data_IF_238543121884
#
_entry.id   IF_238543121884
#
_cell.length_a   1.000
_cell.length_b   1.000
_cell.length_c   1.000
_cell.angle_alpha   90.00
_cell.angle_beta   90.00
_cell.angle_gamma   90.00
#
_symmetry.space_group_name_H-M   'P 1'
#
loop_
_entity.id
_entity.type
_entity.pdbx_description
1 polymer ?
#
# COMPACT_ATOMS: atom_id res chain seq x y z
N UNK A 1 45.90 -34.02 -23.52
CA UNK A 1 45.06 -33.82 -22.81
C UNK A 1 46.02 -32.56 -21.63
N UNK A 2 46.12 -31.68 -21.97
CA UNK A 2 46.30 -30.56 -21.09
C UNK A 2 46.35 -28.67 -21.36
N UNK A 3 45.40 -28.62 -22.69
CA UNK A 3 44.75 -27.32 -22.90
C UNK A 3 43.29 -27.05 -22.52
N UNK A 4 43.50 -27.78 -21.20
CA UNK A 4 41.74 -27.47 -21.32
C UNK A 4 42.07 -26.90 -19.51
N UNK A 5 43.17 -26.71 -19.23
CA UNK A 5 43.44 -26.48 -17.54
C UNK A 5 43.86 -25.10 -18.26
N UNK A 6 44.38 -24.66 -18.60
CA UNK A 6 44.87 -23.19 -19.24
C UNK A 6 44.01 -22.08 -18.82
N UNK A 7 42.80 -22.57 -20.23
CA UNK A 7 41.41 -21.87 -20.59
C UNK A 7 40.98 -21.49 -18.67
N UNK A 8 40.76 -22.65 -18.23
CA UNK A 8 40.18 -22.55 -16.65
C UNK A 8 40.76 -21.36 -15.99
N UNK A 9 41.76 -21.87 -16.21
CA UNK A 9 42.78 -20.77 -14.79
C UNK A 9 43.16 -19.14 -15.52
N UNK A 10 42.64 -18.84 -16.84
CA UNK A 10 42.46 -17.49 -17.57
C UNK A 10 41.34 -16.93 -16.85
N UNK A 11 39.92 -18.34 -16.97
CA UNK A 11 38.65 -17.51 -16.88
C UNK A 11 38.73 -17.16 -15.12
N UNK A 12 39.60 -18.07 -14.39
CA UNK A 12 39.70 -17.65 -13.07
C UNK A 12 40.50 -16.49 -12.48
N UNK A 13 41.11 -16.03 -13.02
CA UNK A 13 42.13 -14.96 -13.38
C UNK A 13 41.12 -14.02 -13.51
N UNK A 14 40.31 -13.57 -15.07
CA UNK A 14 39.17 -13.04 -14.96
C UNK A 14 38.45 -12.64 -14.16
N UNK A 15 37.70 -13.73 -13.23
CA UNK A 15 36.87 -13.28 -12.39
C UNK A 15 37.22 -12.84 -11.32
N UNK A 16 38.96 -13.46 -11.11
CA UNK A 16 39.27 -12.83 -9.72
C UNK A 16 39.85 -11.11 -9.43
N UNK A 17 39.93 -10.81 -10.94
CA UNK A 17 40.46 -9.29 -11.34
C UNK A 17 38.99 -8.23 -11.14
N UNK A 18 37.79 -8.56 -11.92
CA UNK A 18 36.82 -8.45 -11.76
C UNK A 18 35.93 -8.51 -10.24
N UNK A 19 36.49 -9.02 -9.30
CA UNK A 19 36.29 -9.02 -7.50
C UNK A 19 37.16 -8.10 -6.92
N UNK A 20 38.58 -7.86 -7.48
CA UNK A 20 39.26 -7.14 -6.72
C UNK A 20 39.03 -5.25 -7.72
N UNK A 21 38.18 -5.28 -8.53
CA UNK A 21 38.05 -4.21 -9.85
C UNK A 21 36.50 -3.50 -8.73
N UNK A 22 35.91 -4.41 -7.98
CA UNK A 22 34.72 -3.96 -7.34
C UNK A 22 35.18 -3.79 -5.77
N UNK A 23 36.31 -2.38 -5.99
CA UNK A 23 36.40 -1.77 -4.90
C UNK A 23 35.34 -1.47 -4.29
N UNK A 24 35.08 -1.24 -2.39
CA UNK A 24 34.16 -1.00 -1.47
C UNK A 24 33.11 0.19 -2.13
N UNK A 25 32.19 0.13 -3.23
CA UNK A 25 31.42 1.54 -3.74
C UNK A 25 30.32 1.09 -2.27
N UNK A 26 31.06 1.90 -1.35
CA UNK A 26 29.45 3.02 -1.06
C UNK A 26 28.15 3.26 -2.24
N UNK A 27 26.98 2.94 -2.09
CA UNK A 27 25.93 2.69 -2.75
C UNK A 27 26.13 4.29 -3.36
N UNK A 28 26.34 4.31 -4.74
CA UNK A 28 26.45 5.86 -5.33
C UNK A 28 24.46 6.19 -4.99
N UNK A 29 24.43 6.98 -4.12
CA UNK A 29 23.47 7.87 -4.25
C UNK A 29 23.47 8.61 -4.61
N UNK A 30 22.36 8.35 -6.11
CA UNK A 30 22.16 9.32 -7.08
C UNK A 30 21.57 10.83 -6.38
N UNK A 31 21.87 12.10 -6.99
CA UNK A 31 22.20 13.34 -6.60
C UNK A 31 20.63 13.79 -6.43
N UNK A 32 19.83 12.91 -7.32
CA UNK A 32 18.26 12.79 -7.39
C UNK A 32 17.55 12.13 -6.00
N UNK A 33 18.23 11.30 -5.79
CA UNK A 33 17.65 10.84 -4.53
C UNK A 33 17.29 11.47 -3.28
N UNK A 34 18.66 11.47 -2.88
CA UNK A 34 19.28 12.87 -1.87
C UNK A 34 18.20 13.83 -1.63
N UNK A 35 18.10 14.55 -2.62
CA UNK A 35 16.92 15.71 -3.11
C UNK A 35 15.44 15.48 -2.66
N UNK A 36 15.19 14.22 -3.07
CA UNK A 36 13.82 13.72 -2.91
C UNK A 36 13.91 12.98 -1.03
N UNK A 37 14.68 12.34 -0.86
CA UNK A 37 14.89 11.88 0.72
C UNK A 37 14.41 13.44 1.57
N UNK A 38 15.05 14.63 1.27
CA UNK A 38 15.20 15.58 1.59
C UNK A 38 13.91 15.91 1.91
N UNK A 39 13.07 16.37 0.50
CA UNK A 39 11.73 16.99 0.53
C UNK A 39 10.59 16.18 0.87
N UNK A 40 10.63 14.64 0.95
CA UNK A 40 10.14 13.79 2.10
C UNK A 40 10.20 14.23 3.29
N UNK A 41 11.21 14.16 3.88
CA UNK A 41 11.64 14.68 5.29
C UNK A 41 10.76 15.77 5.67
N UNK A 42 10.87 17.09 4.84
CA UNK A 42 10.27 18.13 4.97
C UNK A 42 8.69 17.50 4.96
N UNK A 43 7.97 17.30 3.87
CA UNK A 43 6.69 16.99 4.34
C UNK A 43 6.16 16.53 5.47
N UNK A 44 7.12 15.16 5.46
CA UNK A 44 6.58 14.68 6.80
C UNK A 44 6.79 15.40 8.65
N UNK A 45 7.69 16.33 8.39
CA UNK A 45 8.02 17.27 9.24
C UNK A 45 7.12 18.33 8.96
N UNK A 46 6.08 18.92 8.15
CA UNK A 46 4.93 19.72 8.13
C UNK A 46 3.68 18.84 8.11
N UNK A 47 3.47 17.80 8.06
CA UNK A 47 2.37 17.07 8.60
C UNK A 47 3.04 16.55 10.09
N UNK A 48 3.78 15.74 10.53
CA UNK A 48 3.54 16.12 12.21
C UNK A 48 3.75 16.97 12.60
N UNK A 49 4.21 18.22 12.48
CA UNK A 49 3.51 19.65 13.21
C UNK A 49 2.42 19.82 13.25
N UNK A 50 1.42 19.44 12.61
CA UNK A 50 -0.14 19.26 12.39
C UNK A 50 -0.42 18.30 13.26
N UNK A 51 -0.46 18.46 14.56
CA UNK A 51 -1.11 17.60 15.30
C UNK A 51 -2.30 17.03 15.33
N UNK A 52 -3.50 18.12 14.90
CA UNK A 52 -4.65 17.97 14.42
C UNK A 52 -4.92 17.27 13.47
N UNK A 53 -4.27 17.03 12.10
CA UNK A 53 -4.19 16.70 10.81
C UNK A 53 -3.69 14.79 11.55
N UNK A 54 -3.13 14.13 12.54
CA UNK A 54 -2.85 12.87 12.84
C UNK A 54 -4.05 12.55 14.15
N UNK A 55 -4.35 12.84 15.07
CA UNK A 55 -5.40 13.12 15.89
C UNK A 55 -6.41 12.91 15.88
N UNK A 56 -7.45 13.75 15.42
CA UNK A 56 -8.74 13.84 14.81
C UNK A 56 -9.20 12.60 13.78
N UNK A 57 -10.21 12.11 14.65
CA UNK A 57 -11.27 11.25 13.12
C UNK A 57 -11.41 12.07 11.93
N UNK A 58 -11.16 11.14 10.99
CA UNK A 58 -11.42 11.76 9.36
C UNK A 58 -12.54 11.09 9.45
N UNK A 59 -14.00 11.80 8.82
CA UNK A 59 -14.83 11.55 8.18
C UNK A 59 -15.33 12.06 7.02
N UNK A 60 -16.18 11.66 6.75
CA UNK A 60 -17.27 12.14 5.06
C UNK A 60 -17.45 13.89 5.18
N UNK A 61 -17.89 14.55 6.30
CA UNK A 61 -18.25 15.59 6.76
C UNK A 61 -16.93 16.33 7.39
N UNK A 62 -15.32 15.66 7.87
CA UNK A 62 -14.81 16.80 8.14
C UNK A 62 -13.58 16.39 7.89
N UNK A 63 -13.02 16.53 6.30
CA UNK A 63 -11.60 16.02 6.00
C UNK A 63 -10.68 16.71 6.85
N UNK A 64 -9.88 16.00 6.65
CA UNK A 64 -8.27 16.55 8.04
C UNK A 64 -7.02 17.35 6.65
N UNK A 65 -7.79 18.51 6.27
CA UNK A 65 -6.47 18.76 5.66
C UNK A 65 -5.59 19.48 6.54
N UNK A 66 -3.41 19.22 5.77
CA UNK A 66 -2.69 19.74 6.77
C UNK A 66 -2.58 21.45 6.54
N UNK A 67 -2.40 21.92 8.14
CA UNK A 67 -2.34 23.01 7.73
C UNK A 67 -1.28 23.81 6.44
N UNK A 68 -0.37 23.09 6.10
CA UNK A 68 0.61 23.30 4.82
C UNK A 68 0.19 22.57 3.93
N UNK A 69 -1.36 22.25 3.55
CA UNK A 69 -1.49 21.41 2.64
C UNK A 69 -0.60 21.39 1.25
N UNK A 70 -0.54 22.87 0.38
CA UNK A 70 -0.17 22.56 -0.77
C UNK A 70 1.14 22.69 -0.56
N UNK A 71 2.21 23.17 0.33
CA UNK A 71 3.32 22.95 0.39
C UNK A 71 3.50 21.13 0.60
N UNK A 72 3.13 20.68 1.57
CA UNK A 72 3.09 19.15 1.60
C UNK A 72 3.04 18.41 0.33
N UNK A 73 1.82 18.73 -0.04
CA UNK A 73 1.77 18.18 -1.36
C UNK A 73 2.83 18.88 -2.28
N UNK A 74 3.00 19.60 -3.24
CA UNK A 74 4.25 19.78 -3.83
C UNK A 74 5.38 18.97 -3.57
N UNK A 75 6.05 19.14 -2.05
CA UNK A 75 7.28 18.50 -1.84
C UNK A 75 6.85 17.05 -2.48
N UNK A 76 6.18 16.16 -1.64
CA UNK A 76 5.58 14.87 -2.40
C UNK A 76 5.47 14.46 -3.59
N UNK A 77 4.87 15.64 -4.68
CA UNK A 77 5.23 15.45 -6.10
C UNK A 77 6.24 16.18 -6.56
N UNK A 78 7.32 16.73 -5.78
CA UNK A 78 8.36 16.76 -6.44
C UNK A 78 9.36 15.49 -5.86
N UNK A 79 9.34 15.04 -4.83
CA UNK A 79 9.91 13.78 -4.22
C UNK A 79 9.75 12.42 -5.58
N UNK A 80 8.41 12.34 -5.82
CA UNK A 80 8.02 11.27 -6.45
C UNK A 80 8.49 11.33 -8.09
N UNK A 81 8.70 12.75 -8.96
CA UNK A 81 8.93 13.58 -9.49
C UNK A 81 10.38 12.79 -10.06
N UNK A 82 10.98 13.17 -8.58
CA UNK A 82 12.56 13.46 -8.88
C UNK A 82 13.01 11.91 -8.24
N UNK A 83 12.67 11.11 -7.64
CA UNK A 83 12.70 9.85 -7.47
C UNK A 83 11.79 8.82 -7.44
N UNK A 84 11.29 7.88 -8.93
CA UNK A 84 9.97 7.15 -9.32
C UNK A 84 9.95 5.94 -8.18
N UNK A 85 11.31 5.57 -8.11
CA UNK A 85 11.49 4.31 -7.15
C UNK A 85 11.62 4.74 -5.55
N UNK A 86 11.30 5.50 -5.17
CA UNK A 86 11.08 5.95 -3.53
C UNK A 86 10.32 5.50 -2.78
N UNK A 87 9.98 4.73 -2.78
CA UNK A 87 8.44 3.50 -1.57
C UNK A 87 7.99 4.64 -0.63
N UNK A 88 9.13 5.16 -0.18
CA UNK A 88 8.44 5.69 0.91
C UNK A 88 7.46 7.12 1.11
N UNK A 89 8.05 7.63 -0.62
CA UNK A 89 7.02 8.90 -0.99
C UNK A 89 5.59 8.49 -1.21
N UNK A 90 5.75 7.45 -2.20
CA UNK A 90 4.24 6.42 -2.27
C UNK A 90 3.32 6.57 -1.22
N UNK A 91 4.21 5.64 -0.13
CA UNK A 91 3.27 5.38 1.56
C UNK A 91 3.12 6.80 1.89
N UNK A 92 3.38 7.59 2.10
CA UNK A 92 3.62 9.05 2.94
C UNK A 92 2.41 9.91 1.76
N UNK A 93 2.55 9.80 0.80
CA UNK A 93 1.52 10.65 0.23
C UNK A 93 0.57 9.91 0.01
N UNK A 94 0.13 8.53 -0.35
CA UNK A 94 -1.00 7.65 0.26
C UNK A 94 -1.71 8.13 1.36
N UNK A 95 -0.86 8.24 2.38
CA UNK A 95 -1.68 8.54 3.88
C UNK A 95 -2.11 10.01 3.97
N UNK A 96 -1.35 10.83 3.29
CA UNK A 96 -1.50 12.51 2.97
C UNK A 96 -3.28 12.25 2.49
N UNK A 97 -3.41 12.02 1.27
CA UNK A 97 -4.16 11.81 0.66
C UNK A 97 -5.54 11.18 0.93
N UNK A 98 -5.34 10.44 1.66
CA UNK A 98 -6.35 9.25 2.42
C UNK A 98 -6.89 10.13 3.42
N UNK A 99 -6.55 11.27 4.57
CA UNK A 99 -6.76 11.59 5.77
C UNK A 99 -6.88 13.02 5.18
N UNK A 100 -6.46 13.48 4.17
CA UNK A 100 -7.25 14.97 3.33
C UNK A 100 -8.45 14.62 2.49
N UNK A 101 -8.34 13.25 2.25
CA UNK A 101 -9.93 13.01 1.46
C UNK A 101 -10.01 13.05 0.31
N UNK A 102 -8.32 13.62 -0.35
CA UNK A 102 -8.03 13.91 -1.96
C UNK A 102 -8.60 12.34 -2.63
N UNK A 103 -9.76 11.75 -2.95
CA UNK A 103 -9.75 10.48 -3.45
C UNK A 103 -9.50 10.48 -4.40
N UNK A 104 -10.05 11.78 -5.76
CA UNK A 104 -9.34 11.70 -6.75
C UNK A 104 -8.30 11.20 -7.34
N UNK A 105 -6.87 11.80 -6.60
CA UNK A 105 -5.90 11.62 -6.48
C UNK A 105 -5.11 10.05 -6.17
N UNK A 106 -6.46 9.46 -5.23
CA UNK A 106 -5.67 8.13 -4.76
C UNK A 106 -5.23 7.22 -6.22
N UNK A 107 -6.41 6.85 -7.30
CA UNK A 107 -6.31 6.19 -8.43
C UNK A 107 -5.41 6.32 -9.17
N UNK A 108 -4.83 7.36 -9.63
CA UNK A 108 -3.46 8.07 -10.60
C UNK A 108 -2.22 7.68 -9.24
N UNK A 109 -2.19 8.05 -7.99
CA UNK A 109 -1.25 7.61 -7.59
C UNK A 109 -0.94 5.71 -7.42
N UNK A 110 -1.94 4.90 -7.06
CA UNK A 110 -2.04 3.40 -7.15
C UNK A 110 -1.48 2.87 -8.62
N UNK A 111 -1.45 3.85 -9.37
CA UNK A 111 -1.47 3.36 -11.13
C UNK A 111 0.13 3.19 -10.84
N UNK A 112 0.69 4.71 -10.86
CA UNK A 112 2.05 5.33 -10.42
C UNK A 112 2.62 4.03 -9.66
N UNK A 113 2.55 3.61 -8.57
CA UNK A 113 2.99 3.23 -7.53
C UNK A 113 3.14 1.75 -8.04
N UNK A 114 2.01 1.00 -8.78
CA UNK A 114 2.21 -0.16 -9.22
C UNK A 114 3.26 -0.27 -10.09
N UNK A 115 3.47 0.61 -11.08
CA UNK A 115 4.26 0.62 -12.06
C UNK A 115 5.99 0.84 -11.28
N UNK A 116 5.69 1.52 -10.42
CA UNK A 116 7.24 2.18 -9.90
C UNK A 116 7.44 0.93 -9.37
N UNK A 117 6.93 0.40 -8.23
CA UNK A 117 7.19 0.23 -6.76
C UNK A 117 6.82 -0.81 -6.08
N UNK A 118 6.18 -1.69 -7.15
CA UNK A 118 5.02 -3.16 -7.60
C UNK A 118 5.34 -3.39 -6.29
N UNK A 119 6.17 -4.17 -5.42
CA UNK A 119 6.27 -5.10 -4.53
C UNK A 119 6.26 -4.01 -3.30
N UNK A 120 5.51 -2.64 -2.89
CA UNK A 120 5.02 -1.55 -1.76
C UNK A 120 3.78 -1.58 -1.89
N UNK A 121 2.97 -2.18 -2.66
CA UNK A 121 1.59 -2.36 -2.94
C UNK A 121 0.93 -3.56 -1.31
N UNK A 122 0.19 -2.85 -0.26
CA UNK A 122 -0.16 -3.97 0.45
C UNK A 122 -1.32 -4.17 -0.24
N UNK A 123 -1.85 -5.42 0.58
CA UNK A 123 -3.17 -6.20 -0.01
C UNK A 123 -4.59 -4.81 0.55
N UNK A 124 -4.50 -4.07 1.09
CA UNK A 124 -5.69 -2.95 1.27
C UNK A 124 -5.52 -1.79 0.42
N UNK A 125 -4.16 -1.73 0.13
CA UNK A 125 -4.32 -0.47 -0.90
C UNK A 125 -4.47 -1.09 -2.37
N UNK A 126 -3.82 -2.57 -3.19
CA UNK A 126 -4.89 -3.11 -3.98
C UNK A 126 -6.20 -3.15 -3.84
N UNK A 127 -7.03 -3.61 -2.37
CA UNK A 127 -8.26 -3.39 -2.78
C UNK A 127 -8.71 -1.94 -2.88
N UNK A 128 -8.31 -1.09 -2.51
CA UNK A 128 -8.59 0.19 -3.08
C UNK A 128 -8.54 0.82 -3.93
N UNK A 129 -7.34 0.13 -4.94
CA UNK A 129 -7.10 0.20 -6.01
C UNK A 129 -8.24 -0.37 -7.52
N UNK A 130 -8.53 -1.52 -7.14
CA UNK A 130 -9.63 -2.30 -7.16
C UNK A 130 -11.03 -1.44 -7.47
N UNK A 131 -11.61 -1.14 -5.77
CA UNK A 131 -12.87 -0.40 -6.01
C UNK A 131 -12.75 0.79 -6.56
N UNK A 132 -11.39 1.72 -6.80
CA UNK A 132 -11.40 2.74 -7.58
C UNK A 132 -11.46 2.46 -9.18
N UNK A 133 -10.99 1.53 -9.66
CA UNK A 133 -11.04 0.87 -10.78
C UNK A 133 -12.41 0.55 -11.50
N UNK A 134 -13.21 -0.23 -10.44
CA UNK A 134 -14.53 -0.75 -11.03
C UNK A 134 -15.42 1.17 -11.07
N UNK A 135 -14.84 1.22 -10.14
CA UNK A 135 -16.23 2.55 -9.92
C UNK A 135 -16.19 3.75 -11.36
N UNK A 136 -14.54 3.69 -11.83
CA UNK A 136 -14.41 4.72 -12.93
C UNK A 136 -14.55 3.31 -14.50
N UNK A 137 -15.01 2.21 -14.21
CA UNK A 137 -15.60 1.45 -15.07
C UNK A 137 -14.22 0.54 -15.77
N UNK A 138 -12.96 0.57 -15.43
CA UNK A 138 -12.16 -0.40 -15.71
C UNK A 138 -12.14 -2.09 -15.06
N UNK A 139 -13.07 -2.52 -15.29
CA UNK A 139 -13.71 -4.09 -14.58
C UNK A 139 -12.56 -5.17 -15.02
N UNK A 140 -12.38 -4.96 -16.19
CA UNK A 140 -10.83 -6.34 -16.47
C UNK A 140 -9.99 -5.69 -15.11
N UNK A 141 -9.21 -4.44 -14.95
CA UNK A 141 -8.18 -4.17 -14.36
C UNK A 141 -8.83 -4.12 -12.87
N UNK A 142 -9.95 -3.65 -12.41
CA UNK A 142 -10.50 -4.18 -10.92
C UNK A 142 -10.67 -5.30 -10.66
N UNK A 143 -11.16 -6.19 -11.72
CA UNK A 143 -10.73 -8.18 -11.48
C UNK A 143 -9.68 -8.50 -11.19
N UNK A 144 -8.95 -8.06 -12.03
CA UNK A 144 -6.89 -8.41 -11.66
C UNK A 144 -6.79 -7.88 -10.40
N UNK A 145 -6.89 -6.62 -9.71
CA UNK A 145 -6.74 -6.03 -8.73
C UNK A 145 -7.21 -6.76 -7.48
N UNK A 146 -8.79 -6.98 -7.31
CA UNK A 146 -9.15 -7.37 -6.26
C UNK A 146 -8.57 -8.99 -6.20
N UNK A 147 -8.04 -9.94 -7.24
CA UNK A 147 -7.65 -10.89 -6.97
C UNK A 147 -6.39 -10.99 -6.62
N UNK A 148 -5.74 -9.87 -7.03
CA UNK A 148 -4.17 -9.75 -6.08
C UNK A 148 -4.05 -9.13 -4.73
N UNK A 149 -5.08 -8.48 -4.44
CA UNK A 149 -5.33 -8.33 -3.25
C UNK A 149 -5.76 -9.53 -2.52
N UNK A 150 -6.66 -10.23 -2.84
CA UNK A 150 -6.77 -11.20 -2.59
C UNK A 150 -5.68 -12.18 -1.84
N UNK A 151 -4.81 -12.33 -3.17
CA UNK A 151 -3.56 -13.71 -2.74
C UNK A 151 -3.15 -13.05 -1.79
N UNK A 152 -2.88 -11.74 -1.68
CA UNK A 152 -2.09 -10.83 -0.62
C UNK A 152 -2.24 -11.55 0.38
N UNK A 153 -4.00 -11.34 0.84
CA UNK A 153 -4.68 -11.59 2.12
C UNK A 153 -4.20 -13.18 2.58
N UNK A 154 -4.34 -13.73 1.75
CA UNK A 154 -4.52 -15.46 1.84
C UNK A 154 -2.68 -15.47 2.29
N UNK A 155 -2.03 -14.62 1.82
CA UNK A 155 -0.14 -15.14 2.09
C UNK A 155 -0.44 -14.35 3.75
N UNK A 156 -0.54 -12.93 3.69
CA UNK A 156 -0.90 -12.60 5.29
C UNK A 156 -1.26 -13.63 6.24
N UNK A 157 -2.61 -14.29 5.88
CA UNK A 157 -3.14 -14.88 7.09
C UNK A 157 -2.12 -16.30 7.24
N UNK A 158 -1.71 -17.11 5.80
CA UNK A 158 -0.78 -18.20 6.38
C UNK A 158 0.34 -17.64 6.99
N UNK A 159 0.89 -16.72 6.88
CA UNK A 159 1.98 -16.07 7.35
C UNK A 159 1.93 -15.70 9.44
N UNK A 160 0.77 -15.37 9.48
CA UNK A 160 0.11 -14.56 10.22
C UNK A 160 -0.30 -15.74 11.51
N UNK A 161 -0.48 -17.29 10.71
CA UNK A 161 -1.30 -18.61 11.53
C UNK A 161 0.58 -19.43 11.65
N UNK A 162 1.35 -19.34 10.71
CA UNK A 162 2.71 -19.47 11.06
C UNK A 162 3.78 -18.86 12.58
N UNK A 163 3.08 -18.23 12.61
CA UNK A 163 3.94 -17.02 13.16
C UNK A 163 3.27 -16.99 14.84
N UNK A 164 1.63 -18.05 14.80
CA UNK A 164 1.40 -17.61 16.24
C UNK A 164 1.28 -16.51 16.64
N UNK A 165 1.16 -15.42 15.53
CA UNK A 165 0.47 -13.97 15.88
C UNK A 165 -0.84 -13.83 16.45
N UNK A 166 -1.51 -12.71 17.36
CA UNK A 166 -2.25 -12.68 17.84
C UNK A 166 -3.53 -13.34 17.16
N UNK A 167 -4.44 -13.66 17.96
CA UNK A 167 -5.74 -13.88 17.20
C UNK A 167 -6.45 -12.62 16.88
N UNK A 168 -6.68 -11.73 17.42
CA UNK A 168 -7.04 -10.02 16.82
C UNK A 168 -6.29 -9.91 15.46
N UNK A 169 -5.09 -9.81 15.49
CA UNK A 169 -4.62 -9.55 14.00
C UNK A 169 -4.56 -10.53 13.18
N UNK A 170 -5.10 -12.34 13.23
CA UNK A 170 -5.77 -12.62 12.61
C UNK A 170 -7.10 -12.50 11.98
N UNK A 171 -7.88 -12.28 12.91
CA UNK A 171 -9.31 -12.04 12.65
C UNK A 171 -9.45 -10.53 11.91
N UNK A 172 -8.75 -9.52 11.96
CA UNK A 172 -8.52 -8.14 11.25
C UNK A 172 -8.30 -8.51 9.59
N UNK A 173 -7.46 -9.34 9.57
CA UNK A 173 -6.85 -9.50 8.32
C UNK A 173 -8.25 -10.87 7.17
N UNK A 174 -8.70 -11.57 8.10
CA UNK A 174 -10.01 -12.40 7.90
C UNK A 174 -11.14 -10.69 7.49
N UNK A 175 -11.42 -10.35 8.31
CA UNK A 175 -12.34 -9.32 8.23
C UNK A 175 -12.09 -8.73 6.53
N UNK A 176 -11.09 -8.35 6.39
CA UNK A 176 -10.85 -7.29 5.34
C UNK A 176 -10.43 -7.82 3.71
N UNK A 177 -10.10 -9.72 4.30
CA UNK A 177 -10.44 -10.25 3.45
C UNK A 177 -11.55 -10.53 2.64
N UNK A 178 -12.64 -10.45 3.68
CA UNK A 178 -14.12 -11.16 3.45
C UNK A 178 -14.52 -9.35 2.81
N UNK A 179 -13.93 -8.30 3.26
CA UNK A 179 -15.14 -7.11 2.40
C UNK A 179 -14.23 -7.36 1.38
N UNK A 180 -12.70 -7.09 0.60
CA UNK A 180 -12.28 -7.83 -0.43
C UNK A 180 -12.99 -8.33 -1.30
N UNK A 181 -13.61 -9.69 -1.02
CA UNK A 181 -14.90 -10.30 -1.71
C UNK A 181 -15.82 -9.65 -1.72
N UNK A 182 -16.53 -9.31 -0.55
CA UNK A 182 -17.87 -8.73 -0.79
C UNK A 182 -18.01 -7.94 -1.66
N UNK A 183 -17.09 -6.79 -2.45
CA UNK A 183 -16.90 -5.73 -3.26
C UNK A 183 -16.61 -6.30 -4.25
N UNK A 184 -15.77 -7.25 -4.71
CA UNK A 184 -15.16 -8.20 -5.87
C UNK A 184 -16.70 -8.72 -6.52
N UNK A 185 -17.67 -9.83 -5.27
CA UNK A 185 -18.90 -10.58 -6.14
C UNK A 185 -19.72 -9.97 -6.01
N UNK A 186 -20.08 -8.89 -5.22
CA UNK A 186 -21.24 -7.63 -4.88
C UNK A 186 -21.74 -8.89 -3.74
N UNK A 187 -21.68 -9.69 -2.88
CA UNK A 187 -21.77 -10.03 -1.92
C UNK A 187 -21.79 -9.53 -0.57
N UNK A 188 -22.32 -8.96 0.13
CA UNK A 188 -22.08 -8.36 1.22
C UNK A 188 -22.47 -9.59 2.75
N UNK A 189 -23.09 -10.48 1.86
CA UNK A 189 -23.20 -11.21 3.19
C UNK A 189 -21.67 -12.11 3.84
N UNK A 190 -20.40 -11.73 3.03
CA UNK A 190 -19.29 -12.56 3.28
C UNK A 190 -18.92 -11.68 4.02
N UNK A 191 -18.78 -10.67 4.01
CA UNK A 191 -18.07 -10.06 4.75
C UNK A 191 -19.15 -9.70 6.58
N UNK A 192 -20.79 -9.57 6.44
CA UNK A 192 -21.13 -9.74 7.69
C UNK A 192 -21.11 -11.16 8.83
N UNK A 193 -20.60 -12.18 8.09
CA UNK A 193 -20.54 -13.40 8.49
C UNK A 193 -19.23 -13.42 9.15
N UNK A 194 -18.23 -12.97 8.87
CA UNK A 194 -17.15 -12.63 9.36
C UNK A 194 -17.40 -11.60 10.58
N UNK A 195 -17.90 -10.30 10.62
CA UNK A 195 -18.21 -9.79 11.51
C UNK A 195 -19.39 -10.90 12.50
N UNK A 196 -19.98 -10.96 12.74
CA UNK A 196 -20.87 -12.32 13.29
C UNK A 196 -19.42 -13.30 13.92
N UNK A 197 -18.83 -13.53 13.19
CA UNK A 197 -17.76 -14.54 13.92
C UNK A 197 -16.99 -14.27 14.67
N UNK A 198 -16.38 -13.10 14.12
CA UNK A 198 -15.50 -12.11 15.32
C UNK A 198 -16.21 -12.01 16.58
N UNK A 199 -17.41 -11.09 16.50
CA UNK A 199 -18.47 -10.59 17.62
C UNK A 199 -18.56 -12.13 18.44
N UNK A 200 -18.67 -13.29 18.33
CA UNK A 200 -18.74 -13.90 18.86
C UNK A 200 -17.74 -14.98 19.36
N UNK A 201 -16.42 -14.78 18.91
CA UNK A 201 -14.82 -15.06 19.21
C UNK A 201 -14.82 -14.25 20.67
N UNK A 202 -14.36 -13.07 20.34
CA UNK A 202 -13.99 -11.96 21.14
C UNK A 202 -15.15 -11.07 21.77
N UNK A 203 -16.56 -11.37 21.83
CA UNK A 203 -17.47 -10.77 22.68
C UNK A 203 -17.36 -9.22 22.96
N UNK A 204 -16.69 -8.46 21.86
CA UNK A 204 -16.13 -6.96 21.71
C UNK A 204 -17.12 -6.65 20.42
N UNK A 205 -17.57 -5.65 20.81
CA UNK A 205 -18.34 -4.92 19.01
C UNK A 205 -16.85 -4.95 17.94
N UNK A 206 -16.65 -4.69 16.45
CA UNK A 206 -15.85 -3.83 15.99
C UNK A 206 -15.69 -3.03 15.79
N UNK A 207 -15.77 -1.94 16.56
CA UNK A 207 -16.69 -0.06 16.38
C UNK A 207 -17.08 -0.31 14.83
N UNK A 208 -16.13 0.98 14.60
CA UNK A 208 -17.13 1.02 13.13
C UNK A 208 -17.40 0.38 12.21
N UNK A 209 -16.63 -0.76 12.16
CA UNK A 209 -16.52 -1.74 10.91
C UNK A 209 -17.80 -2.41 11.00
N UNK A 210 -18.49 -2.07 12.39
CA UNK A 210 -20.17 -2.96 12.20
C UNK A 210 -20.80 -2.26 11.17
N UNK A 211 -20.45 -0.95 10.52
CA UNK A 211 -20.92 -0.13 9.64
C UNK A 211 -21.10 -1.24 8.34
N UNK A 212 -19.89 -1.90 8.02
CA UNK A 212 -20.01 -2.70 6.91
C UNK A 212 -21.43 -3.90 6.79
N UNK A 213 -21.57 -4.28 7.69
CA UNK A 213 -22.78 -5.02 8.02
C UNK A 213 -23.81 -4.39 7.13
N UNK A 214 -24.36 -3.15 7.23
CA UNK A 214 -25.59 -2.52 6.51
C UNK A 214 -25.45 -2.03 5.24
N UNK A 215 -24.23 -2.28 4.41
CA UNK A 215 -24.27 -2.41 3.05
C UNK A 215 -25.02 -3.42 2.19
N UNK A 216 -25.57 -3.03 1.13
CA UNK A 216 -26.56 -4.26 0.71
C UNK A 216 -26.09 -4.01 -0.73
N UNK A 217 -24.92 -3.68 -1.34
CA UNK A 217 -24.05 -3.66 -2.65
C UNK A 217 -22.94 -2.62 -2.82
N UNK A 218 -21.84 -2.88 -3.54
CA UNK A 218 -20.87 -2.60 -3.60
C UNK A 218 -20.89 -1.08 -4.01
N UNK A 219 -21.92 -0.15 -4.48
CA UNK A 219 -22.23 1.00 -5.00
C UNK A 219 -22.67 1.85 -3.85
N UNK A 220 -23.31 1.46 -2.79
CA UNK A 220 -23.48 1.61 -1.65
C UNK A 220 -22.59 2.23 -0.36
N UNK A 221 -21.02 0.73 -1.03
CA UNK A 221 -19.86 1.19 -0.22
C UNK A 221 -18.83 2.28 -1.24
N UNK A 222 -19.35 2.33 -2.37
CA UNK A 222 -18.42 3.34 -3.01
C UNK A 222 -18.69 4.45 -2.75
N UNK A 223 -20.48 4.78 -2.91
CA UNK A 223 -20.65 6.05 -2.40
C UNK A 223 -20.11 6.70 -0.39
N UNK A 224 -20.34 5.55 0.14
CA UNK A 224 -19.57 6.01 1.80
C UNK A 224 -18.35 6.12 1.37
N UNK A 225 -17.43 5.26 0.45
CA UNK A 225 -15.84 5.51 0.56
C UNK A 225 -15.36 6.87 -0.32
N UNK A 226 -16.07 7.00 -1.54
CA UNK A 226 -15.70 8.22 -1.95
C UNK A 226 -16.09 9.60 -2.16
N UNK A 227 -17.52 9.39 -1.63
CA UNK A 227 -18.62 10.40 -1.58
C UNK A 227 -18.24 11.03 -0.46
#
# INVERSE_FOLDING_TARGET
MKLMHTVRDILLLFVLLSLFSCGQRKPSVVPNQEMAERLLKEADSLMRADSAFWYMPVDRENPRVCRHDSLVRQKLDDALLMCPSLKKAYLSKYIYLLRSRKMEELLPLLRKMETNVPDSIAADMWHLKAALEDRAGYRDTARHDFLKADTLYALALRKTMKEKADTVQYAMLRLMKALNLSVFYDDFNLIRNEIRLYNGVHQTPLGNAELLSAFTGKEVYYDYLFE
#
